data_IF_794661599823
#
_entry.id   IF_794661599823
#
_cell.length_a   1.000
_cell.length_b   1.000
_cell.length_c   1.000
_cell.angle_alpha   90.00
_cell.angle_beta   90.00
_cell.angle_gamma   90.00
#
_symmetry.space_group_name_H-M   'P 1'
#
loop_
_entity.id
_entity.type
_entity.pdbx_description
1 polymer ?
#
# COMPACT_ATOMS: atom_id res chain seq x y z
N UNK A 1 23.86 9.67 19.19
CA UNK A 1 22.31 10.48 18.36
C UNK A 1 22.24 10.29 17.16
N UNK A 2 23.19 10.60 16.45
CA UNK A 2 23.18 10.42 14.46
C UNK A 2 22.88 9.02 14.58
N UNK A 3 22.86 7.30 14.89
CA UNK A 3 22.45 6.05 14.64
C UNK A 3 20.74 6.21 15.17
N UNK A 4 20.25 7.15 15.77
CA UNK A 4 18.98 7.18 16.23
C UNK A 4 18.50 8.12 15.08
N UNK A 5 19.29 9.12 14.80
CA UNK A 5 18.53 9.86 13.92
C UNK A 5 18.21 9.12 12.22
N UNK A 6 19.43 8.39 11.96
CA UNK A 6 19.00 7.61 10.43
C UNK A 6 18.32 6.31 10.83
N UNK A 7 17.91 6.13 11.93
CA UNK A 7 17.10 4.57 12.00
C UNK A 7 15.46 5.42 11.59
N UNK A 8 15.28 6.39 12.60
CA UNK A 8 14.23 7.68 12.46
C UNK A 8 13.87 7.75 10.84
N UNK A 9 15.09 8.24 9.94
CA UNK A 9 14.69 8.87 8.80
C UNK A 9 14.70 6.99 7.99
N UNK A 10 15.30 6.50 8.57
CA UNK A 10 14.52 5.14 7.23
C UNK A 10 13.01 4.29 7.98
N UNK A 11 13.00 4.77 9.10
CA UNK A 11 11.49 4.26 9.86
C UNK A 11 10.51 5.54 9.19
N UNK A 12 10.89 6.68 8.68
CA UNK A 12 9.64 7.44 8.10
C UNK A 12 9.85 7.39 6.68
N UNK A 13 10.68 6.86 6.36
CA UNK A 13 10.90 6.34 4.89
C UNK A 13 10.05 5.38 4.01
N UNK A 14 9.98 3.94 5.12
CA UNK A 14 9.25 2.70 5.07
C UNK A 14 7.94 3.42 5.62
N UNK A 15 7.76 4.11 6.59
CA UNK A 15 6.34 4.53 6.88
C UNK A 15 6.09 5.25 5.97
N UNK A 16 6.46 6.38 5.00
CA UNK A 16 5.46 6.87 3.84
C UNK A 16 5.09 6.18 2.77
N UNK A 17 6.21 5.05 2.37
CA UNK A 17 5.68 3.70 1.42
C UNK A 17 4.54 2.94 1.75
N UNK A 18 4.43 2.53 3.21
CA UNK A 18 3.16 2.05 3.85
C UNK A 18 1.70 2.98 4.05
N UNK A 19 2.37 4.54 4.34
CA UNK A 19 1.07 5.16 3.97
C UNK A 19 0.35 4.68 2.51
N UNK A 20 1.52 5.65 1.60
CA UNK A 20 0.92 5.36 0.41
C UNK A 20 0.11 3.92 -0.34
N UNK A 21 0.65 2.61 0.35
CA UNK A 21 0.25 1.53 -0.37
C UNK A 21 -1.21 1.44 0.57
N UNK A 22 -1.73 1.80 1.77
CA UNK A 22 -2.14 1.50 2.59
C UNK A 22 -3.59 2.98 2.33
N UNK A 23 -3.43 4.15 1.50
CA UNK A 23 -3.73 5.14 0.46
C UNK A 23 -4.57 4.08 -0.57
N UNK A 24 -4.10 3.84 -1.17
CA UNK A 24 -4.09 3.01 -2.44
C UNK A 24 -5.54 1.47 -1.80
N UNK A 25 -5.26 1.00 -0.64
CA UNK A 25 -6.23 0.08 -0.02
C UNK A 25 -7.31 0.67 0.09
N UNK A 26 -7.30 1.92 1.15
CA UNK A 26 -8.22 2.70 1.23
C UNK A 26 -9.18 3.57 0.06
N UNK A 27 -8.83 3.45 -0.79
CA UNK A 27 -9.63 4.43 -2.28
C UNK A 27 -10.14 2.89 -2.62
N UNK A 28 -9.56 1.94 -2.96
CA UNK A 28 -10.43 0.64 -3.51
C UNK A 28 -11.28 0.05 -2.59
N UNK A 29 -11.04 0.22 -1.39
CA UNK A 29 -12.05 -0.16 -0.47
C UNK A 29 -13.54 0.63 0.09
N UNK A 30 -13.21 1.88 -0.70
CA UNK A 30 -14.55 3.54 -0.60
C UNK A 30 -15.23 2.86 -2.04
N UNK A 31 -14.19 2.56 -2.83
CA UNK A 31 -15.28 2.52 -4.43
C UNK A 31 -15.85 1.17 -3.87
N UNK A 32 -15.32 -0.54 -4.10
CA UNK A 32 -15.54 -1.44 -4.46
C UNK A 32 -16.11 -1.97 -2.98
N UNK A 33 -16.07 -1.90 -1.61
CA UNK A 33 -16.51 -2.24 -0.20
C UNK A 33 -15.24 -3.70 -0.05
N UNK A 34 -14.53 -4.17 -1.20
CA UNK A 34 -13.34 -5.08 -1.53
C UNK A 34 -12.28 -4.44 -0.74
N UNK A 35 -11.57 -5.28 0.20
CA UNK A 35 -10.04 -5.44 0.60
C UNK A 35 -9.29 -6.04 -0.28
N UNK A 36 -8.24 -5.42 -0.83
CA UNK A 36 -7.67 -6.20 -2.19
C UNK A 36 -6.04 -6.71 -1.62
N UNK A 37 -6.20 -7.36 -1.15
CA UNK A 37 -5.14 -8.42 -0.72
C UNK A 37 -3.83 -9.00 -2.03
N UNK A 38 -4.70 -8.53 -3.33
CA UNK A 38 -3.55 -8.69 -4.24
C UNK A 38 -2.37 -7.21 -4.58
N UNK A 39 -2.97 -6.37 -4.06
CA UNK A 39 -2.08 -5.31 -3.43
C UNK A 39 -0.38 -5.34 -3.47
N UNK A 40 0.14 -5.92 -2.56
CA UNK A 40 1.41 -5.97 -2.19
C UNK A 40 1.95 -7.30 -3.60
N UNK A 41 1.37 -8.42 -3.98
CA UNK A 41 1.72 -8.95 -5.07
C UNK A 41 1.90 -8.36 -6.41
N UNK A 42 1.07 -7.13 -6.59
CA UNK A 42 1.17 -6.50 -7.30
C UNK A 42 2.25 -5.79 -7.71
N UNK A 43 2.82 -4.82 -6.18
CA UNK A 43 4.00 -4.13 -5.91
C UNK A 43 4.73 -5.13 -6.52
N UNK A 44 5.08 -6.03 -5.93
CA UNK A 44 6.02 -7.09 -6.02
C UNK A 44 6.61 -7.46 -7.78
N UNK A 45 5.24 -7.77 -8.32
CA UNK A 45 5.64 -8.28 -9.59
C UNK A 45 6.16 -6.94 -10.46
N UNK A 46 5.48 -5.62 -10.07
CA UNK A 46 6.32 -4.49 -10.33
C UNK A 46 7.64 -4.49 -10.50
N UNK A 47 8.28 -4.52 -8.95
CA UNK A 47 9.65 -4.38 -8.84
C UNK A 47 10.77 -5.68 -9.61
N UNK A 48 9.85 -6.67 -9.61
CA UNK A 48 10.62 -7.55 -10.14
C UNK A 48 11.07 -7.40 -11.83
N UNK A 49 9.70 -7.02 -12.35
CA UNK A 49 9.73 -6.26 -13.77
C UNK A 49 11.00 -5.62 -13.86
N UNK A 50 11.04 -4.56 -13.07
CA UNK A 50 11.47 -2.98 -13.11
C UNK A 50 12.75 -3.69 -13.26
N UNK A 51 13.58 -4.76 -12.06
CA UNK A 51 14.68 -5.05 -12.09
C UNK A 51 15.36 -6.48 -13.14
N UNK A 52 13.97 -7.24 -13.62
CA UNK A 52 14.53 -7.84 -15.42
C UNK A 52 14.82 -6.99 -16.16
N UNK A 53 13.94 -5.45 -16.42
CA UNK A 53 14.61 -4.81 -17.64
C UNK A 53 15.86 -3.94 -17.48
N UNK A 54 16.07 -3.76 -16.35
CA UNK A 54 17.52 -3.00 -15.88
C UNK A 54 18.69 -3.90 -15.94
N UNK A 55 18.39 -5.34 -15.95
CA UNK A 55 19.40 -6.45 -15.89
C UNK A 55 19.99 -6.77 -17.42
N UNK A 56 18.64 -6.71 -18.29
CA UNK A 56 18.83 -7.01 -19.77
C UNK A 56 19.59 -5.45 -20.23
N UNK A 57 19.67 -4.31 -19.47
CA UNK A 57 20.84 -3.42 -19.90
C UNK A 57 19.88 -2.41 -20.46
N UNK A 58 18.29 -2.46 -20.18
CA UNK A 58 17.53 -1.26 -20.69
C UNK A 58 17.75 0.18 -19.54
N UNK A 59 17.25 1.38 -19.87
CA UNK A 59 16.87 2.51 -18.81
C UNK A 59 16.04 2.13 -17.99
N UNK A 60 16.57 2.68 -16.21
CA UNK A 60 16.00 2.47 -15.33
C UNK A 60 14.62 3.22 -15.35
N UNK A 61 14.11 4.03 -16.26
CA UNK A 61 13.21 4.67 -16.36
C UNK A 61 12.14 3.75 -17.33
N UNK A 62 12.91 3.25 -18.30
CA UNK A 62 11.86 1.88 -18.97
C UNK A 62 11.15 0.72 -18.22
N UNK A 63 12.35 0.38 -16.92
CA UNK A 63 12.33 -0.40 -16.11
C UNK A 63 10.85 -0.14 -15.38
N UNK A 64 10.41 1.24 -15.15
CA UNK A 64 9.28 1.62 -14.27
C UNK A 64 8.83 1.58 -14.85
N UNK A 65 8.40 1.71 -16.19
CA UNK A 65 7.06 2.07 -16.40
C UNK A 65 6.63 0.85 -16.97
N UNK A 66 7.30 -0.29 -17.28
CA UNK A 66 7.42 -1.26 -17.63
C UNK A 66 6.35 -2.12 -16.40
N UNK A 67 6.94 -1.88 -15.31
CA UNK A 67 6.79 -2.53 -14.05
C UNK A 67 5.34 -2.03 -13.67
N UNK A 68 5.25 -0.91 -13.44
CA UNK A 68 3.54 0.22 -13.36
C UNK A 68 3.02 -0.45 -14.17
N UNK A 69 3.55 -0.10 -15.27
CA UNK A 69 2.27 -0.07 -16.44
C UNK A 69 1.74 -2.12 -16.58
N UNK A 70 2.64 -3.15 -16.36
CA UNK A 70 2.08 -4.33 -15.98
C UNK A 70 1.02 -4.34 -14.44
N UNK A 71 1.56 -4.15 -13.51
CA UNK A 71 0.80 -4.26 -11.92
C UNK A 71 -0.35 -3.25 -12.11
N UNK A 72 -0.68 -2.35 -13.36
CA UNK A 72 -1.66 -1.63 -13.10
C UNK A 72 -2.68 -2.53 -14.76
N UNK A 73 -2.52 -2.71 -15.56
CA UNK A 73 -2.74 -3.76 -16.39
C UNK A 73 -3.69 -4.50 -15.38
N UNK A 74 -2.60 -5.78 -15.00
CA UNK A 74 -3.70 -6.43 -14.12
C UNK A 74 -4.58 -6.04 -12.97
N UNK A 75 -4.67 -5.37 -12.13
CA UNK A 75 -5.31 -4.65 -11.69
C UNK A 75 -6.18 -4.32 -12.19
N UNK A 76 -6.61 -3.50 -13.79
CA UNK A 76 -7.30 -3.32 -14.40
C UNK A 76 -7.95 -4.05 -15.16
N UNK A 77 -7.03 -5.25 -15.43
CA UNK A 77 -7.81 -6.15 -15.62
C UNK A 77 -9.02 -7.29 -15.18
N UNK A 78 -8.00 -6.96 -13.55
CA UNK A 78 -8.91 -8.00 -12.69
C UNK A 78 -10.33 -6.97 -12.39
N UNK A 79 -10.46 -5.57 -12.02
CA UNK A 79 -11.09 -4.60 -12.20
C UNK A 79 -12.22 -4.81 -13.18
N UNK A 80 -11.95 -5.03 -14.66
CA UNK A 80 -12.74 -4.83 -15.67
C UNK A 80 -14.05 -5.74 -15.87
N UNK A 81 -12.91 -7.50 -15.24
CA UNK A 81 -13.25 -8.84 -15.69
C UNK A 81 -14.08 -9.42 -14.71
N UNK A 82 -13.22 -9.42 -13.75
CA UNK A 82 -13.15 -10.45 -12.24
C UNK A 82 -14.11 -9.92 -12.10
N UNK A 83 -13.80 -8.44 -11.18
CA UNK A 83 -14.55 -8.03 -9.80
C UNK A 83 -16.35 -7.67 -10.23
N UNK A 84 -16.75 -7.78 -11.37
CA UNK A 84 -17.80 -7.44 -11.75
C UNK A 84 -18.72 -9.11 -11.60
N UNK A 85 -18.10 -10.09 -12.38
CA UNK A 85 -18.09 -11.06 -11.92
C UNK A 85 -18.88 -11.69 -10.49
N UNK A 86 -18.34 -11.31 -9.20
CA UNK A 86 -18.15 -11.21 -8.12
C UNK A 86 -19.31 -10.64 -7.24
N UNK A 87 -20.06 -9.63 -8.01
CA UNK A 87 -20.39 -8.35 -7.18
C UNK A 87 -21.78 -8.79 -6.86
N UNK A 88 -22.39 -10.02 -6.99
CA UNK A 88 -22.91 -10.27 -6.32
C UNK A 88 -22.67 -11.28 -4.98
N UNK A 89 -21.36 -11.67 -4.86
CA UNK A 89 -21.13 -12.34 -4.01
C UNK A 89 -20.77 -11.65 -2.49
N UNK A 90 -20.70 -12.33 -1.54
CA UNK A 90 -20.01 -11.51 -0.09
C UNK A 90 -18.75 -10.98 -0.26
N UNK A 91 -18.62 -9.80 0.54
CA UNK A 91 -17.92 -9.22 0.58
C UNK A 91 -16.49 -10.04 0.80
N UNK A 92 -16.57 -11.27 1.89
CA UNK A 92 -15.36 -12.16 2.19
C UNK A 92 -15.07 -12.89 0.95
N UNK A 93 -15.98 -13.77 0.17
CA UNK A 93 -15.83 -14.28 -0.87
C UNK A 93 -15.06 -12.98 -2.22
N UNK A 94 -15.22 -11.90 -2.54
CA UNK A 94 -14.48 -11.08 -2.95
C UNK A 94 -13.32 -10.37 -3.07
N UNK A 95 -13.02 -10.79 -1.49
CA UNK A 95 -11.74 -10.63 -0.62
C UNK A 95 -10.89 -11.73 -0.63
N UNK A 96 -11.15 -12.76 -0.64
CA UNK A 96 -10.38 -14.48 -1.00
C UNK A 96 -10.01 -14.14 -2.76
N UNK A 97 -11.23 -13.76 -3.69
CA UNK A 97 -10.92 -13.91 -5.17
C UNK A 97 -9.62 -12.81 -5.07
N UNK A 98 -9.36 -11.68 -4.41
CA UNK A 98 -7.91 -11.06 -4.81
C UNK A 98 -6.81 -11.42 -4.23
N UNK A 99 -6.65 -12.73 -2.84
CA UNK A 99 -6.18 -13.62 -2.25
C UNK A 99 -5.64 -14.72 -3.46
N UNK A 100 -6.43 -15.07 -4.08
CA UNK A 100 -6.41 -15.92 -5.16
C UNK A 100 -5.30 -15.34 -6.44
N UNK A 101 -5.77 -14.08 -6.82
CA UNK A 101 -4.88 -13.51 -7.67
C UNK A 101 -3.59 -13.56 -7.07
N UNK A 102 -3.61 -12.84 -5.72
CA UNK A 102 -2.12 -12.83 -4.96
C UNK A 102 -1.07 -14.04 -5.56
N UNK A 103 -1.62 -15.10 -5.10
CA UNK A 103 -1.17 -16.65 -4.98
C UNK A 103 -0.34 -16.47 -6.25
N UNK A 104 -1.82 -16.34 -7.16
CA UNK A 104 -1.66 -16.94 -8.87
C UNK A 104 0.20 -15.65 -8.97
N UNK A 105 -0.06 -14.57 -8.93
CA UNK A 105 0.96 -14.11 -9.78
C UNK A 105 2.04 -14.21 -8.61
N UNK A 106 2.19 -14.45 -7.37
CA UNK A 106 3.35 -14.63 -6.28
C UNK A 106 3.65 -16.06 -7.16
N UNK A 107 3.05 -17.49 -7.11
CA UNK A 107 3.46 -18.52 -7.94
C UNK A 107 4.06 -18.23 -9.27
N UNK A 108 3.67 -17.25 -9.90
CA UNK A 108 3.77 -17.29 -11.08
C UNK A 108 5.23 -16.71 -10.74
N UNK A 109 6.01 -15.74 -10.46
CA UNK A 109 6.99 -15.21 -10.08
C UNK A 109 8.08 -15.95 -9.27
N UNK A 110 7.38 -16.75 -8.72
CA UNK A 110 8.58 -17.77 -8.04
C UNK A 110 8.68 -18.80 -9.45
N UNK A 111 8.09 -19.45 -10.10
CA UNK A 111 8.16 -20.12 -11.03
C UNK A 111 9.28 -19.59 -12.11
N UNK A 112 9.22 -18.14 -12.43
CA UNK A 112 9.45 -17.80 -13.92
C UNK A 112 11.20 -17.24 -13.08
N UNK A 113 11.35 -16.57 -11.71
CA UNK A 113 12.00 -15.82 -11.51
C UNK A 113 13.25 -16.75 -10.29
N UNK A 114 12.54 -18.01 -9.73
CA UNK A 114 13.06 -18.68 -8.54
C UNK A 114 12.92 -17.94 -7.36
N UNK A 115 13.15 -18.31 -5.96
CA UNK A 115 13.33 -17.63 -4.83
C UNK A 115 14.14 -17.43 -4.29
N UNK A 116 15.54 -16.76 -5.29
CA UNK A 116 16.51 -16.11 -5.25
C UNK A 116 16.62 -14.91 -4.63
N UNK A 117 16.88 -14.16 -3.48
CA UNK A 117 16.96 -12.91 -2.96
C UNK A 117 17.46 -12.07 -3.72
N UNK A 118 17.13 -11.17 -4.65
CA UNK A 118 17.73 -10.05 -5.79
C UNK A 118 18.15 -9.02 -4.96
N UNK A 119 18.54 -7.59 -5.60
CA UNK A 119 18.73 -6.58 -5.00
C UNK A 119 18.14 -5.76 -6.41
N UNK A 120 17.28 -4.85 -6.22
CA UNK A 120 17.26 -3.39 -6.82
C UNK A 120 18.10 -2.35 -6.45
N UNK A 121 19.01 -2.09 -7.45
CA UNK A 121 20.10 -0.91 -6.61
C UNK A 121 19.18 0.02 -8.13
N UNK A 122 19.31 1.24 -7.54
CA UNK A 122 18.97 2.25 -8.49
C UNK A 122 20.26 3.32 -8.11
N UNK A 123 20.30 4.27 -9.39
CA UNK A 123 21.92 5.39 -9.15
C UNK A 123 21.83 5.96 -8.49
N UNK A 124 20.66 6.09 -7.83
CA UNK A 124 20.40 7.40 -6.92
C UNK A 124 20.87 7.05 -5.34
N UNK A 125 21.28 5.71 -5.11
CA UNK A 125 21.69 4.38 -3.81
C UNK A 125 23.13 5.02 -3.51
N UNK A 126 23.84 5.48 -4.57
CA UNK A 126 25.02 5.53 -4.23
C UNK A 126 25.53 7.19 -3.69
N UNK A 127 24.52 7.92 -3.33
CA UNK A 127 24.80 9.13 -3.45
C UNK A 127 23.69 9.43 -1.60
N UNK A 128 24.04 10.16 -1.22
CA UNK A 128 23.01 10.38 0.26
C UNK A 128 23.32 11.94 0.78
N UNK A 129 22.98 11.90 1.89
CA UNK A 129 23.17 13.40 2.82
C UNK A 129 23.97 12.74 3.91
N UNK A 130 25.17 13.09 3.80
CA UNK A 130 26.39 12.90 4.76
C UNK A 130 25.76 14.18 6.10
N UNK A 131 26.30 13.44 7.05
CA UNK A 131 26.40 14.67 8.05
C UNK A 131 27.74 13.93 9.15
N UNK A 132 28.46 14.47 9.54
CA UNK A 132 29.62 14.21 10.54
C UNK A 132 30.29 12.98 9.68
N UNK A 133 30.30 12.98 8.55
CA UNK A 133 30.78 12.07 7.87
C UNK A 133 30.61 10.32 7.60
N UNK A 134 28.89 10.19 7.99
CA UNK A 134 28.56 9.09 8.07
C UNK A 134 27.54 9.78 7.19
N UNK A 135 26.66 8.59 6.62
CA UNK A 135 25.51 8.43 5.64
C UNK A 135 24.91 8.76 6.44
N UNK A 136 23.97 9.88 6.81
CA UNK A 136 22.46 10.09 7.66
C UNK A 136 21.29 9.34 6.89
N UNK A 137 20.98 9.38 5.14
CA UNK A 137 19.96 8.91 4.31
C UNK A 137 20.50 8.96 3.18
N UNK A 138 20.05 7.76 2.45
CA UNK A 138 20.59 8.21 0.69
C UNK A 138 19.42 8.62 0.23
N UNK A 139 19.69 8.98 -1.22
CA UNK A 139 18.61 9.67 -1.93
C UNK A 139 17.79 9.29 -2.80
N UNK A 140 17.71 7.83 -2.39
CA UNK A 140 16.84 6.78 -2.95
C UNK A 140 15.40 6.79 -1.92
N UNK A 141 16.11 6.87 -0.41
CA UNK A 141 15.27 6.63 0.42
C UNK A 141 14.31 8.38 0.43
N UNK A 142 15.01 9.40 0.48
CA UNK A 142 14.25 10.65 0.45
C UNK A 142 13.63 10.53 -0.64
N UNK A 143 14.12 10.39 -1.93
CA UNK A 143 12.95 10.45 -3.05
C UNK A 143 11.83 9.55 -2.74
N UNK A 144 11.95 8.63 -2.15
CA UNK A 144 10.45 7.76 -1.89
C UNK A 144 9.81 8.13 -0.43
N UNK A 145 10.22 9.02 0.13
CA UNK A 145 9.30 9.27 1.19
C UNK A 145 8.94 10.81 0.34
N UNK A 146 9.94 12.05 0.14
CA UNK A 146 9.02 13.22 -0.73
C UNK A 146 8.13 12.74 -1.59
N UNK A 147 8.29 11.72 -2.45
CA UNK A 147 7.26 11.20 -3.36
C UNK A 147 6.23 10.33 -3.18
N UNK A 148 6.41 9.54 -2.00
CA UNK A 148 5.00 9.16 -1.64
C UNK A 148 4.03 9.81 -0.64
N UNK A 149 4.77 10.98 0.10
CA UNK A 149 4.11 12.00 0.36
C UNK A 149 3.14 12.94 -0.10
N UNK A 150 4.33 13.16 -1.43
CA UNK A 150 3.33 14.08 -2.62
C UNK A 150 2.32 13.40 -3.07
N UNK A 151 2.60 11.96 -3.97
CA UNK A 151 1.38 11.42 -4.68
C UNK A 151 0.26 10.90 -3.08
N UNK A 152 0.56 10.86 -2.58
CA UNK A 152 -0.61 10.95 -1.16
C UNK A 152 -1.28 12.15 -0.90
N UNK A 153 -0.77 13.26 -1.02
CA UNK A 153 -1.39 14.49 -0.56
C UNK A 153 -2.33 14.72 -2.26
N UNK A 154 -1.71 14.31 -3.06
CA UNK A 154 -2.25 14.60 -4.61
C UNK A 154 -3.86 13.93 -4.37
N UNK A 155 -3.57 12.53 -4.37
CA UNK A 155 -4.50 11.78 -3.99
C UNK A 155 -5.52 12.12 -3.23
N UNK A 156 -5.38 12.51 -1.99
CA UNK A 156 -6.06 13.76 -0.84
C UNK A 156 -6.84 14.54 -1.87
N UNK A 157 -6.26 15.38 -2.30
CA UNK A 157 -6.98 16.71 -2.82
C UNK A 157 -8.03 16.38 -4.42
N UNK A 158 -6.96 14.69 -4.73
CA UNK A 158 -7.78 14.84 -5.94
C UNK A 158 -9.51 13.90 -5.35
N UNK A 159 -9.36 13.17 -4.57
CA UNK A 159 -10.73 12.55 -3.86
C UNK A 159 -11.41 13.84 -3.15
N UNK A 160 -10.82 14.97 -2.44
CA UNK A 160 -11.62 15.80 -2.29
C UNK A 160 -12.09 17.09 -3.07
N UNK A 161 -11.55 17.36 -4.14
CA UNK A 161 -11.91 18.37 -4.98
C UNK A 161 -12.30 17.87 -6.29
N UNK A 162 -12.13 16.43 -7.08
CA UNK A 162 -12.87 16.41 -8.07
C UNK A 162 -14.23 16.03 -8.39
N UNK A 163 -15.13 15.63 -9.30
CA UNK A 163 -16.25 14.99 -9.46
C UNK A 163 -16.05 13.72 -9.39
N UNK A 164 -14.66 12.77 -9.79
CA UNK A 164 -14.28 11.29 -9.49
C UNK A 164 -14.39 11.34 -8.26
N UNK A 165 -13.68 11.96 -7.25
CA UNK A 165 -13.83 11.98 -5.46
C UNK A 165 -15.37 12.35 -5.29
N UNK A 166 -16.12 12.75 -5.35
CA UNK A 166 -17.51 12.79 -5.50
C UNK A 166 -18.11 11.84 -5.54
N UNK A 167 -18.19 11.13 -7.17
CA UNK A 167 -18.99 9.48 -7.06
C UNK A 167 -18.48 8.88 -6.49
N UNK A 168 -17.42 8.58 -6.18
CA UNK A 168 -16.84 7.76 -4.85
C UNK A 168 -17.26 7.75 -3.50
N UNK A 169 -17.30 8.97 -3.17
CA UNK A 169 -17.80 9.04 -1.68
C UNK A 169 -19.38 8.57 -2.01
N UNK A 170 -20.22 8.88 -3.24
CA UNK A 170 -21.83 8.76 -3.47
C UNK A 170 -22.00 7.17 -3.50
N UNK A 171 -20.70 6.61 -3.99
CA UNK A 171 -20.61 5.07 -4.16
C UNK A 171 -20.71 4.55 -3.04
N UNK A 172 -19.68 5.18 -1.70
CA UNK A 172 -19.82 4.19 -0.72
C UNK A 172 -20.63 4.66 0.40
N UNK A 173 -21.64 5.91 0.13
CA UNK A 173 -22.16 5.58 0.50
C UNK A 173 -23.85 5.14 0.65
N UNK A 174 -24.44 5.07 -0.98
CA UNK A 174 -25.37 4.03 -1.21
C UNK A 174 -25.32 4.19 -2.81
N UNK A 175 -24.63 2.77 -2.66
CA UNK A 175 -24.16 2.37 -4.08
C UNK A 175 -25.19 2.02 -5.30
N UNK A 176 -26.67 1.66 -4.68
CA UNK A 176 -27.77 1.30 -6.21
C UNK A 176 -28.17 3.13 -6.03
N UNK A 177 -28.36 4.24 -5.12
CA UNK A 177 -28.90 4.82 -5.23
C UNK A 177 -28.07 5.90 -5.91
N UNK A 178 -26.64 5.79 -5.89
CA UNK A 178 -25.67 6.29 -6.55
C UNK A 178 -25.68 6.23 -8.29
N UNK A 179 -25.98 5.00 -8.72
CA UNK A 179 -26.54 4.23 -10.00
C UNK A 179 -27.87 5.01 -10.14
N UNK A 180 -28.95 5.26 -9.58
CA UNK A 180 -30.33 5.77 -9.72
C UNK A 180 -29.73 6.98 -10.15
N UNK A 181 -28.65 7.65 -9.63
CA UNK A 181 -28.70 9.22 -9.37
C UNK A 181 -27.73 9.24 -11.04
N UNK A 182 -27.32 7.91 -11.86
CA UNK A 182 -26.44 8.52 -13.01
C UNK A 182 -25.46 8.07 -13.16
N UNK A 183 -24.77 7.68 -11.80
CA UNK A 183 -23.17 7.58 -11.99
C UNK A 183 -23.08 5.93 -12.82
N UNK A 184 -22.09 5.79 -13.87
CA UNK A 184 -21.53 4.71 -14.31
C UNK A 184 -20.92 3.62 -13.32
N UNK A 185 -21.19 2.98 -12.36
CA UNK A 185 -21.08 2.65 -11.25
C UNK A 185 -19.32 1.65 -11.70
N UNK A 186 -19.53 0.81 -12.69
CA UNK A 186 -18.78 0.33 -13.70
C UNK A 186 -17.93 0.68 -14.02
N UNK A 187 -17.84 2.26 -14.69
CA UNK A 187 -16.52 2.81 -14.97
C UNK A 187 -15.83 3.86 -13.73
N UNK A 188 -16.60 3.89 -12.82
CA UNK A 188 -15.70 4.40 -11.74
C UNK A 188 -14.93 3.28 -10.93
N UNK A 189 -15.54 2.24 -10.49
CA UNK A 189 -14.58 0.89 -10.08
C UNK A 189 -13.62 0.56 -11.37
N UNK A 190 -13.41 0.39 -12.17
CA UNK A 190 -12.88 0.16 -13.59
C UNK A 190 -11.03 1.19 -13.53
N UNK A 191 -11.60 2.36 -12.83
CA UNK A 191 -10.55 3.73 -13.06
C UNK A 191 -10.24 3.48 -11.55
N UNK A 192 -10.90 2.74 -10.48
CA UNK A 192 -10.30 2.77 -8.92
C UNK A 192 -9.40 1.93 -9.24
N UNK A 193 -9.90 0.60 -9.80
CA UNK A 193 -8.47 -0.35 -10.17
C UNK A 193 -7.50 0.07 -10.63
N UNK A 194 -7.48 1.12 -11.50
CA UNK A 194 -6.45 0.97 -12.41
C UNK A 194 -5.69 2.05 -11.48
N UNK A 195 -6.21 3.23 -10.57
CA UNK A 195 -5.37 3.60 -9.51
C UNK A 195 -4.74 3.18 -8.54
N UNK A 196 -5.15 1.92 -7.81
CA UNK A 196 -5.22 1.18 -6.80
C UNK A 196 -3.28 0.33 -7.54
N UNK A 197 -3.71 -0.29 -8.90
CA UNK A 197 -2.49 -0.54 -9.52
C UNK A 197 -1.29 -0.15 -10.24
N UNK A 198 -1.62 1.66 -10.16
CA UNK A 198 -0.71 2.69 -10.26
C UNK A 198 -0.13 2.14 -8.84
N UNK A 199 -0.76 2.75 -7.74
CA UNK A 199 -0.11 2.69 -6.39
C UNK A 199 0.42 1.66 -5.75
N UNK A 200 -0.14 0.25 -6.52
CA UNK A 200 0.69 -0.63 -5.90
C UNK A 200 2.12 -0.60 -6.85
N UNK A 201 2.17 -0.43 -7.79
CA UNK A 201 3.31 -0.19 -8.62
C UNK A 201 4.43 0.25 -8.23
N UNK A 202 4.20 1.75 -7.59
CA UNK A 202 5.22 2.48 -7.32
C UNK A 202 5.09 2.05 -6.42
N UNK A 203 4.56 1.88 -5.36
CA UNK A 203 4.83 1.53 -3.67
C UNK A 203 5.97 -0.27 -3.26
N UNK A 204 6.21 -0.67 -4.20
CA UNK A 204 6.21 -2.02 -5.00
C UNK A 204 7.96 -1.71 -5.64
N UNK A 205 8.24 -1.03 -6.36
CA UNK A 205 9.21 -0.11 -6.57
C UNK A 205 10.29 0.24 -5.55
N UNK A 206 9.58 1.06 -4.80
CA UNK A 206 10.73 1.44 -3.56
C UNK A 206 10.85 0.62 -2.66
N UNK A 207 9.53 -0.47 -2.14
CA UNK A 207 10.29 -1.20 -1.70
C UNK A 207 10.73 -2.45 -1.77
N UNK A 208 10.90 -2.84 -3.22
CA UNK A 208 11.97 -3.77 -3.45
C UNK A 208 13.35 -2.94 -3.87
N UNK A 209 13.89 -1.86 -3.53
CA UNK A 209 15.05 -0.80 -3.72
C UNK A 209 15.07 -1.24 -2.26
N UNK A 210 14.61 -0.92 -1.31
CA UNK A 210 14.89 -0.64 0.46
C UNK A 210 15.04 -2.12 0.74
N UNK A 211 13.64 -3.53 0.25
CA UNK A 211 14.49 -4.80 0.85
C UNK A 211 14.93 -5.72 -0.42
N UNK A 212 15.38 -7.18 0.05
CA UNK A 212 15.53 -7.87 -0.89
C UNK A 212 14.44 -8.45 -2.13
N UNK A 213 14.56 -8.29 -3.03
CA UNK A 213 13.23 -8.61 -3.77
C UNK A 213 12.94 -10.32 -3.64
N UNK A 214 11.96 -10.19 -3.23
CA UNK A 214 11.72 -12.15 -3.36
C UNK A 214 10.01 -11.84 -3.55
N UNK A 215 9.70 -12.53 -4.55
CA UNK A 215 8.35 -12.72 -5.04
C UNK A 215 7.38 -12.47 -3.08
N UNK A 216 7.94 -13.40 -2.40
CA UNK A 216 7.10 -14.11 -1.25
C UNK A 216 7.25 -12.38 -0.61
N UNK A 217 8.03 -12.14 0.08
CA UNK A 217 8.10 -10.74 1.10
C UNK A 217 7.46 -9.98 0.52
N UNK A 218 7.79 -9.46 -0.77
CA UNK A 218 7.06 -8.66 -1.53
C UNK A 218 5.73 -8.63 -1.49
N UNK A 219 4.98 -9.80 -1.71
CA UNK A 219 3.75 -10.45 -1.28
C UNK A 219 3.10 -9.79 -0.51
N UNK A 220 3.65 -10.24 0.61
CA UNK A 220 3.32 -9.70 2.01
C UNK A 220 3.42 -8.73 2.74
N UNK A 221 4.46 -7.72 2.03
CA UNK A 221 3.97 -6.17 2.25
C UNK A 221 2.85 -5.51 2.01
N UNK A 222 1.79 -6.33 1.64
CA UNK A 222 0.28 -5.60 1.98
C UNK A 222 0.00 -6.10 3.45
N UNK A 223 0.90 -6.47 4.41
CA UNK A 223 0.02 -6.76 5.67
C UNK A 223 0.69 -5.24 5.99
N UNK A 224 1.76 -4.50 6.30
CA UNK A 224 1.77 -2.95 6.80
C UNK A 224 0.82 -2.58 6.21
N UNK A 225 0.58 -2.25 5.03
CA UNK A 225 -0.06 -1.36 4.66
C UNK A 225 -1.67 -1.53 4.76
N UNK A 226 -1.83 -2.91 4.84
CA UNK A 226 -3.85 -3.14 5.67
C UNK A 226 -3.63 -2.68 6.70
N UNK A 227 -2.34 -3.16 7.94
CA UNK A 227 -2.55 -2.18 9.35
C UNK A 227 -2.93 -1.07 8.92
N UNK A 228 -1.57 -0.18 8.24
CA UNK A 228 -2.47 1.24 8.02
C UNK A 228 -3.50 1.83 7.86
N UNK A 229 -3.94 1.04 6.90
CA UNK A 229 -5.49 1.30 6.22
C UNK A 229 -6.41 0.69 7.43
N UNK A 230 -6.46 0.06 8.58
CA UNK A 230 -7.36 -0.37 9.78
C UNK A 230 -6.92 0.62 10.45
N UNK A 231 -5.94 1.65 10.85
CA UNK A 231 -5.63 2.65 11.50
C UNK A 231 -6.81 3.83 10.85
N UNK A 232 -6.55 3.68 9.78
CA UNK A 232 -7.86 4.71 8.97
C UNK A 232 -9.07 4.30 9.16
N UNK A 233 -9.87 3.02 9.72
CA UNK A 233 -10.94 2.37 9.23
C UNK A 233 -10.60 2.28 8.18
N UNK A 234 -10.45 2.04 7.26
CA UNK A 234 -10.17 1.89 5.92
C UNK A 234 -11.71 3.03 5.01
N UNK A 235 -11.47 4.03 5.97
CA UNK A 235 -12.15 5.21 5.32
C UNK A 235 -11.56 6.79 5.61
N UNK A 236 -10.50 6.77 6.24
CA UNK A 236 -9.93 7.91 6.66
C UNK A 236 -8.55 7.97 6.40
N UNK A 237 -8.18 8.74 5.23
CA UNK A 237 -7.05 9.05 4.40
C UNK A 237 -5.57 9.64 5.36
N UNK A 238 -6.33 10.41 5.82
CA UNK A 238 -5.17 11.12 6.90
C UNK A 238 -4.62 10.41 8.28
N UNK A 239 -5.60 9.55 8.88
CA UNK A 239 -5.34 8.37 9.87
C UNK A 239 -4.71 7.32 9.02
N UNK A 240 -5.20 6.77 7.82
CA UNK A 240 -4.16 6.11 7.29
C UNK A 240 -2.52 6.08 7.09
N UNK A 241 -2.14 7.68 6.84
CA UNK A 241 -0.82 8.55 6.45
C UNK A 241 -0.44 8.38 7.77
N UNK A 242 -1.27 8.43 8.84
CA UNK A 242 -0.83 8.54 10.24
C UNK A 242 -0.20 7.08 10.87
N UNK A 243 -1.14 6.18 10.08
CA UNK A 243 -1.05 4.96 10.82
C UNK A 243 0.29 4.37 10.01
N UNK A 244 0.53 4.60 8.87
CA UNK A 244 1.44 3.96 8.13
C UNK A 244 2.91 4.51 8.45
N UNK A 245 2.74 5.82 9.03
CA UNK A 245 4.41 6.36 9.38
C UNK A 245 4.48 6.09 10.81
N UNK A 246 3.61 5.63 11.50
CA UNK A 246 3.82 5.31 12.56
C UNK A 246 4.31 3.91 12.63
N UNK A 247 3.73 2.92 11.95
CA UNK A 247 4.07 1.26 12.11
C UNK A 247 5.73 1.71 11.56
N UNK A 248 5.69 2.32 10.43
CA UNK A 248 7.23 2.74 10.07
C UNK A 248 8.27 2.70 10.73
N UNK A 249 7.97 3.46 11.89
CA UNK A 249 8.50 4.73 12.84
C UNK A 249 9.01 3.33 14.04
N UNK A 250 8.10 2.78 14.29
CA UNK A 250 7.59 1.82 15.59
C UNK A 250 8.61 0.74 14.98
N UNK A 251 8.70 -0.39 13.52
CA UNK A 251 9.24 -1.17 13.36
C UNK A 251 10.63 -0.99 12.98
N UNK A 252 11.22 0.21 12.47
CA UNK A 252 12.55 0.91 12.71
C UNK A 252 12.99 0.65 14.07
N UNK A 253 12.55 1.48 14.95
CA UNK A 253 12.96 1.71 16.22
C UNK A 253 13.09 0.15 17.01
N UNK A 254 12.29 -1.05 16.74
CA UNK A 254 12.18 -2.07 17.18
C UNK A 254 13.36 -3.10 16.88
N UNK A 255 13.68 -2.75 15.39
CA UNK A 255 15.00 -3.40 14.55
C UNK A 255 16.20 -2.53 15.24
N UNK A 256 15.93 -1.36 15.69
CA UNK A 256 17.61 -0.54 16.07
C UNK A 256 18.02 -1.50 17.43
N UNK A 257 16.77 -2.33 18.08
CA UNK A 257 16.95 -2.98 19.73
C UNK A 257 17.65 -4.47 19.18
N UNK A 258 18.73 -4.62 19.18
CA UNK A 258 19.15 -6.10 18.69
C UNK A 258 18.71 -6.85 19.50
N UNK A 259 18.24 -7.01 20.07
CA UNK A 259 17.10 -8.48 20.88
C UNK A 259 15.66 -7.99 20.52
N UNK A 260 15.37 -7.16 19.74
CA UNK A 260 14.26 -7.08 19.39
C UNK A 260 13.91 -7.16 17.97
N UNK A 261 15.07 -7.40 17.34
CA UNK A 261 15.09 -6.67 15.69
C UNK A 261 14.64 -8.06 14.73
N UNK A 262 14.31 -9.02 15.14
CA UNK A 262 14.09 -10.03 14.64
C UNK A 262 12.49 -9.65 14.65
N UNK A 263 11.77 -9.24 15.45
CA UNK A 263 10.37 -9.15 15.30
C UNK A 263 9.56 -8.13 14.67
N UNK A 264 10.87 -6.94 14.07
CA UNK A 264 10.19 -5.70 13.38
C UNK A 264 8.92 -5.84 12.57
N UNK A 265 8.71 -7.15 11.60
CA UNK A 265 8.02 -7.11 10.55
C UNK A 265 6.72 -7.57 11.35
N UNK A 266 6.64 -8.16 12.57
CA UNK A 266 5.90 -8.27 13.63
C UNK A 266 5.10 -6.71 14.11
N UNK A 267 5.77 -5.79 14.32
CA UNK A 267 5.36 -4.36 14.54
C UNK A 267 3.77 -4.09 14.07
N UNK A 268 3.98 -4.32 12.76
CA UNK A 268 2.58 -3.88 12.06
C UNK A 268 1.33 -4.89 12.44
N UNK A 269 1.26 -5.93 12.77
CA UNK A 269 0.05 -6.44 13.32
C UNK A 269 -0.33 -6.24 14.64
N UNK A 270 1.39 -5.59 15.53
CA UNK A 270 0.49 -5.26 16.83
C UNK A 270 -0.23 -3.73 16.68
N UNK A 271 0.57 -3.03 16.13
CA UNK A 271 -0.13 -1.49 15.65
C UNK A 271 -1.83 -2.02 15.37
N UNK A 272 -1.86 -2.67 14.33
CA UNK A 272 -3.37 -2.82 13.68
C UNK A 272 -3.92 -3.25 14.89
N UNK A 273 -3.62 -4.68 15.53
CA UNK A 273 -4.47 -4.85 17.04
C UNK A 273 -4.87 -4.22 17.98
N UNK A 274 -3.55 -2.92 18.31
CA UNK A 274 -4.04 -2.44 19.67
C UNK A 274 -5.12 -0.88 19.25
N UNK A 275 -5.17 -0.73 17.79
CA UNK A 275 -5.66 0.50 17.07
C UNK A 275 -7.05 -0.23 16.92
N UNK A 276 -7.42 -1.81 16.68
CA UNK A 276 -8.92 -2.46 16.85
C UNK A 276 -9.08 -2.42 18.25
N UNK A 277 -8.23 -2.59 18.77
CA UNK A 277 -8.99 -2.66 20.50
C UNK A 277 -9.27 -1.23 20.69
N UNK A 278 -8.80 -0.32 20.37
CA UNK A 278 -9.10 0.69 20.58
C UNK A 278 -10.16 1.48 20.46
N UNK A 279 -10.44 1.31 19.09
CA UNK A 279 -11.71 1.60 18.39
C UNK A 279 -12.91 0.78 19.04
N UNK A 280 -12.69 -0.44 19.65
CA UNK A 280 -13.64 -1.25 20.38
C UNK A 280 -14.10 -1.00 21.74
N UNK A 281 -13.15 -0.40 21.97
CA UNK A 281 -13.18 0.60 23.52
C UNK A 281 -14.36 1.60 23.13
N UNK A 282 -14.18 2.14 22.38
CA UNK A 282 -14.77 3.76 22.11
C UNK A 282 -16.15 3.30 21.42
N UNK A 283 -16.47 2.87 20.80
CA UNK A 283 -17.79 2.35 20.24
C UNK A 283 -18.73 1.55 21.48
N UNK A 284 -18.29 0.84 22.62
CA UNK A 284 -18.64 0.47 23.82
C UNK A 284 -19.15 1.54 24.51
N UNK A 285 -18.24 2.42 24.65
CA UNK A 285 -18.65 3.73 25.16
C UNK A 285 -19.67 4.57 25.20
N UNK A 286 -19.58 4.68 24.11
CA UNK A 286 -20.85 5.29 23.07
C UNK A 286 -21.92 4.99 22.98
N UNK A 287 -21.99 3.40 23.06
CA UNK A 287 -23.41 2.70 23.53
C UNK A 287 -23.86 2.46 24.87
N UNK A 288 -22.96 2.84 25.79
CA UNK A 288 -23.44 2.93 27.19
C UNK A 288 -24.44 4.14 27.64
N UNK A 289 -23.16 5.55 27.11
CA UNK A 289 -23.77 6.83 27.00
C UNK A 289 -25.61 7.21 26.18
N UNK A 290 -25.21 6.14 25.30
CA UNK A 290 -26.74 6.37 25.04
C UNK A 290 -28.21 5.07 25.69
N UNK A 291 -27.67 4.18 26.22
CA UNK A 291 -28.37 3.42 26.90
C UNK A 291 -29.12 4.37 28.56
N UNK A 292 -28.59 5.29 28.99
CA UNK A 292 -28.73 6.23 30.30
C UNK A 292 -29.64 7.46 29.40
N UNK A 293 -30.19 7.70 27.83
CA UNK A 293 -31.34 8.68 27.44
C UNK A 293 -32.68 7.57 26.99
N UNK A 294 -32.58 6.52 27.33
CA UNK A 294 -33.81 5.93 27.42
C UNK A 294 -34.63 5.36 28.66
#
# INVERSE_FOLDING_TARGET
MQIILSFLFAGLSVGAIYALSGVGLVMLYRASGVVNFAHGALGGLSAMLCWQMIELGYADWIGWIVGIGCATLLSWCYGRFVAPSLSHQDRIVRAMATLGLAFMIMGLAQWYWGDTPRRLILPTDSSGINFNGRRLISHTRLLALCLSISITLTMALFLVRTNFGLKMRGLQSNRVLSGLLGVRVKRVDSWVWVIAGVLAGVTGLFMGNMIRLNPTVLTFLVIPALAAAVVGRLKSLPLTVFGGLLIGLVESMVIFIPTLSRYGSSTAFVVAIVSLLWYQRQGIALSRDNSHLE
#
